data_IF_551785143692
#
_entry.id   IF_551785143692
#
_cell.length_a   1.000
_cell.length_b   1.000
_cell.length_c   1.000
_cell.angle_alpha   90.00
_cell.angle_beta   90.00
_cell.angle_gamma   90.00
#
_symmetry.space_group_name_H-M   'P 1'
#
loop_
_entity.id
_entity.type
_entity.pdbx_description
1 polymer ?
#
# COMPACT_ATOMS: atom_id res chain seq x y z
N UNK A 1 -10.97 7.29 -19.05
CA UNK A 1 -10.09 7.31 -18.60
C UNK A 1 -9.96 6.06 -17.60
N UNK A 2 -9.18 5.01 -18.09
CA UNK A 2 -8.71 3.87 -17.66
C UNK A 2 -8.04 4.00 -16.16
N UNK A 3 -8.01 3.58 -14.81
CA UNK A 3 -7.06 3.51 -14.01
C UNK A 3 -6.35 2.43 -14.16
N UNK A 4 -5.54 2.23 -13.53
CA UNK A 4 -4.31 1.69 -13.61
C UNK A 4 -4.09 0.54 -11.94
N UNK A 5 -3.90 -0.63 -11.84
CA UNK A 5 -3.68 -1.43 -10.67
C UNK A 5 -2.52 -2.57 -10.76
N UNK A 6 -2.08 -2.50 -9.94
CA UNK A 6 -0.85 -3.25 -9.67
C UNK A 6 -1.83 -4.24 -8.22
N UNK A 7 -0.78 -5.82 -8.42
CA UNK A 7 -0.80 -6.29 -7.24
C UNK A 7 0.49 -7.15 -6.66
N UNK A 8 0.88 -7.14 -5.12
CA UNK A 8 1.94 -7.93 -5.02
C UNK A 8 1.48 -8.50 -4.14
N UNK A 9 2.01 -10.19 -3.79
CA UNK A 9 2.08 -10.86 -2.35
C UNK A 9 3.65 -10.83 -2.18
N UNK A 10 3.64 -10.67 -1.02
CA UNK A 10 4.60 -10.01 -0.16
C UNK A 10 4.89 -11.19 0.83
N UNK A 11 6.11 -12.11 0.88
CA UNK A 11 6.20 -13.34 1.55
C UNK A 11 6.30 -12.91 3.17
N UNK A 12 5.54 -13.00 3.77
CA UNK A 12 5.79 -12.98 5.71
C UNK A 12 4.80 -13.00 6.47
N UNK A 13 4.89 -13.91 7.78
CA UNK A 13 4.10 -14.46 8.53
C UNK A 13 3.86 -13.35 9.01
N UNK A 14 4.14 -11.97 9.31
CA UNK A 14 3.89 -10.91 10.06
C UNK A 14 2.63 -9.79 9.19
N UNK A 15 2.07 -10.59 8.44
CA UNK A 15 1.13 -9.17 7.71
C UNK A 15 0.26 -8.17 8.24
N UNK A 16 -0.05 -9.13 9.22
CA UNK A 16 -1.21 -8.17 10.23
C UNK A 16 -0.44 -7.14 10.60
N UNK A 17 0.48 -7.61 11.15
CA UNK A 17 1.50 -6.55 12.53
C UNK A 17 1.74 -5.41 11.47
N UNK A 18 2.38 -5.67 10.28
CA UNK A 18 2.96 -4.72 9.53
C UNK A 18 1.77 -3.93 9.07
N UNK A 19 0.29 -4.21 8.72
CA UNK A 19 -0.46 -3.65 7.64
C UNK A 19 -1.15 -2.41 9.07
N UNK A 20 -1.05 -3.33 10.22
CA UNK A 20 -1.62 -2.01 11.60
C UNK A 20 -1.10 -1.41 11.78
N UNK A 21 0.46 -1.45 11.54
CA UNK A 21 1.40 -0.76 11.55
C UNK A 21 1.61 0.73 10.64
N UNK A 22 1.23 0.07 9.46
CA UNK A 22 1.20 1.46 8.27
C UNK A 22 0.30 1.96 8.35
N UNK A 23 -0.94 1.60 8.56
CA UNK A 23 -2.42 1.81 8.70
C UNK A 23 -2.76 3.18 9.90
N UNK A 24 -1.65 2.78 11.31
CA UNK A 24 -2.01 3.54 12.23
C UNK A 24 -1.17 4.95 11.93
N UNK A 25 0.46 4.58 11.25
CA UNK A 25 1.23 5.41 10.71
C UNK A 25 0.18 6.87 9.92
N UNK A 26 -0.33 6.28 8.97
CA UNK A 26 -1.01 7.23 7.87
C UNK A 26 -2.44 7.46 8.49
N UNK A 27 -2.91 6.95 9.35
CA UNK A 27 -4.25 7.53 9.61
C UNK A 27 -3.99 8.97 10.36
N UNK A 28 -3.34 9.46 10.76
CA UNK A 28 -3.34 11.01 11.20
C UNK A 28 -2.96 11.83 9.69
N UNK A 29 -2.91 11.74 8.28
CA UNK A 29 -2.66 12.64 7.29
C UNK A 29 -4.30 11.91 6.46
N UNK A 30 -4.28 10.79 6.73
CA UNK A 30 -4.92 10.23 5.52
C UNK A 30 -6.18 9.28 5.66
N UNK A 31 -7.26 9.11 5.03
CA UNK A 31 -8.46 8.46 5.07
C UNK A 31 -7.87 6.98 5.33
N UNK A 32 -8.09 6.37 6.30
CA UNK A 32 -7.78 4.32 6.80
C UNK A 32 -8.54 4.26 7.29
N UNK A 33 -8.83 2.75 6.69
CA UNK A 33 -9.21 1.90 7.54
C UNK A 33 -8.89 0.80 7.82
N UNK A 34 -9.38 -0.09 8.58
CA UNK A 34 -8.52 -1.39 8.84
C UNK A 34 -9.01 -2.01 10.21
N UNK A 35 -8.88 -3.19 9.34
CA UNK A 35 -8.90 -4.36 10.96
C UNK A 35 -7.31 -5.24 10.88
N UNK A 36 -7.23 -6.45 11.48
CA UNK A 36 -5.94 -7.02 12.11
C UNK A 36 -5.71 -7.85 10.74
N UNK A 37 -6.73 -7.96 9.83
CA UNK A 37 -6.80 -8.51 8.19
C UNK A 37 -7.04 -7.86 7.20
N UNK A 38 -7.43 -6.55 7.26
CA UNK A 38 -7.62 -6.15 5.89
C UNK A 38 -7.40 -4.51 6.50
N UNK A 39 -7.14 -3.63 5.67
CA UNK A 39 -6.53 -2.36 5.79
C UNK A 39 -7.03 -1.41 4.05
N UNK A 40 -6.99 -0.30 4.14
CA UNK A 40 -7.46 0.90 3.05
C UNK A 40 -6.53 1.57 3.22
N UNK A 41 -6.26 2.52 2.06
CA UNK A 41 -5.50 3.64 2.45
C UNK A 41 -5.93 4.64 0.98
N UNK A 42 -6.50 5.82 1.64
CA UNK A 42 -6.96 6.67 0.18
C UNK A 42 -5.92 7.65 0.10
N UNK A 43 -5.00 7.25 -0.86
CA UNK A 43 -4.20 8.72 -1.18
C UNK A 43 -4.92 9.76 -2.02
N UNK A 44 -5.52 10.55 -1.15
CA UNK A 44 -5.74 12.37 -2.21
C UNK A 44 -5.09 12.30 -3.55
N UNK A 45 -5.47 12.65 -4.50
CA UNK A 45 -4.82 13.12 -5.73
C UNK A 45 -4.04 14.45 -5.73
N UNK A 46 -4.05 15.56 -4.93
CA UNK A 46 -3.35 16.26 -4.36
C UNK A 46 -2.39 16.04 -3.32
N UNK A 47 -2.51 14.48 -3.11
CA UNK A 47 -1.09 15.05 -1.89
C UNK A 47 0.27 14.85 -2.02
N UNK A 48 0.68 16.09 -1.31
CA UNK A 48 1.82 16.28 -1.15
C UNK A 48 2.31 17.19 -2.15
N UNK A 49 1.19 18.16 -2.68
CA UNK A 49 1.80 18.62 -4.24
C UNK A 49 1.29 18.44 -5.30
N UNK A 50 1.02 16.91 -5.38
CA UNK A 50 0.76 16.22 -6.56
C UNK A 50 -0.84 16.86 -7.21
N UNK A 51 -1.08 16.36 -8.70
CA UNK A 51 -1.29 17.10 -9.23
C UNK A 51 -1.80 15.75 -10.25
N UNK A 52 -2.65 14.95 -9.66
CA UNK A 52 -2.93 13.03 -10.24
C UNK A 52 -4.97 13.60 -11.10
N UNK A 53 -5.36 12.83 -11.56
CA UNK A 53 -6.19 12.81 -12.15
C UNK A 53 -7.86 12.29 -11.01
N UNK A 54 -7.17 11.76 -10.65
CA UNK A 54 -7.85 11.12 -9.36
C UNK A 54 -7.21 10.33 -7.93
N UNK A 55 -7.81 10.23 -7.20
CA UNK A 55 -7.47 9.62 -5.68
C UNK A 55 -6.79 8.27 -5.94
N UNK A 56 -5.46 7.83 -5.23
CA UNK A 56 -5.15 6.50 -5.17
C UNK A 56 -5.69 5.45 -4.17
N UNK A 57 -5.75 4.19 -4.13
CA UNK A 57 -6.10 3.64 -3.38
C UNK A 57 -5.38 2.32 -3.10
N UNK A 58 -5.12 2.28 -1.74
CA UNK A 58 -4.05 1.03 -1.84
C UNK A 58 -4.83 -0.07 -0.11
N UNK A 59 -5.09 -1.50 -1.03
CA UNK A 59 -5.65 -2.11 0.04
C UNK A 59 -4.74 -3.49 0.38
N UNK A 60 -4.73 -3.87 1.93
CA UNK A 60 -3.89 -4.90 2.09
C UNK A 60 -4.65 -5.93 3.30
N UNK A 61 -4.22 -6.93 2.47
CA UNK A 61 -4.97 -8.33 3.22
C UNK A 61 -3.92 -9.22 3.55
N UNK A 62 -3.76 -9.68 4.87
CA UNK A 62 -2.97 -10.24 6.01
C UNK A 62 -3.87 -12.04 6.03
N UNK A 63 -2.49 -12.40 4.74
CA UNK A 63 -2.68 -14.02 5.15
C UNK A 63 -1.42 -14.79 6.07
N UNK A 64 -1.81 -16.07 5.95
CA UNK A 64 -1.05 -16.56 6.79
C UNK A 64 0.55 -16.64 6.61
N UNK A 65 0.72 -16.81 5.36
CA UNK A 65 2.10 -16.27 5.09
C UNK A 65 2.73 -15.50 4.01
N UNK A 66 1.50 -14.61 3.74
CA UNK A 66 1.79 -13.56 2.71
C UNK A 66 0.93 -12.21 2.53
N UNK A 67 1.74 -11.09 2.73
CA UNK A 67 0.30 -9.86 3.04
C UNK A 67 0.39 -9.55 0.95
N UNK A 68 -1.29 -9.41 1.27
CA UNK A 68 -1.13 -9.37 -0.02
C UNK A 68 -1.42 -7.71 -0.43
N UNK A 69 -1.09 -6.79 -1.08
CA UNK A 69 -1.16 -5.73 -1.41
C UNK A 69 -1.86 -5.17 -2.71
N UNK A 70 -2.55 -4.30 -2.74
CA UNK A 70 -3.63 -3.78 -4.01
C UNK A 70 -3.59 -2.44 -4.00
N UNK A 71 -2.73 -1.81 -5.32
CA UNK A 71 -3.12 -0.41 -5.80
C UNK A 71 -3.64 0.16 -7.03
N UNK A 72 -5.02 1.08 -6.35
CA UNK A 72 -5.56 1.47 -7.85
C UNK A 72 -5.27 2.76 -7.73
N UNK A 73 -4.42 3.49 -8.98
CA UNK A 73 -4.03 3.94 -9.16
C UNK A 73 -5.01 5.07 -10.39
N UNK A 74 -5.22 6.52 -10.29
CA UNK A 74 -5.73 7.09 -11.31
C UNK A 74 -4.64 7.41 -12.69
N UNK A 75 -3.04 7.10 -12.69
CA UNK A 75 -2.15 6.99 -13.61
C UNK A 75 -1.15 6.52 -13.43
N UNK A 76 -0.45 5.99 -14.37
CA UNK A 76 0.79 5.30 -14.57
C UNK A 76 1.60 6.50 -13.07
N UNK A 77 2.08 7.57 -13.27
CA UNK A 77 2.85 8.06 -12.53
C UNK A 77 2.94 7.79 -10.85
N UNK A 78 1.27 8.19 -10.64
CA UNK A 78 0.44 7.63 -9.10
C UNK A 78 0.56 6.25 -8.36
N UNK A 79 1.05 5.70 -9.81
CA UNK A 79 0.66 4.08 -9.61
C UNK A 79 2.50 3.74 -9.27
N UNK A 80 3.36 4.46 -9.86
CA UNK A 80 5.03 4.34 -9.37
C UNK A 80 4.96 4.61 -8.06
N UNK A 81 5.05 5.99 -7.81
CA UNK A 81 4.97 6.61 -6.31
C UNK A 81 4.15 5.56 -5.35
N UNK A 82 3.31 5.20 -5.40
CA UNK A 82 2.44 4.80 -4.52
C UNK A 82 3.19 3.76 -4.10
N UNK A 83 3.94 2.84 -5.76
CA UNK A 83 4.46 1.33 -5.02
C UNK A 83 5.87 1.99 -4.19
N UNK A 84 6.48 2.74 -4.48
CA UNK A 84 7.78 3.29 -3.58
C UNK A 84 7.02 3.51 -1.95
N UNK A 85 5.93 4.17 -1.94
CA UNK A 85 5.89 4.79 -0.83
C UNK A 85 5.09 3.73 0.14
N UNK A 86 4.68 2.64 -0.18
CA UNK A 86 4.37 1.24 0.16
C UNK A 86 5.53 0.76 0.31
N UNK A 87 5.94 0.13 -0.44
CA UNK A 87 7.66 -0.38 -0.34
C UNK A 87 8.55 0.18 0.80
N UNK A 88 8.91 1.47 0.85
CA UNK A 88 9.37 1.88 1.82
C UNK A 88 9.15 1.98 3.22
N UNK A 89 7.78 2.02 3.47
CA UNK A 89 7.02 2.49 4.91
C UNK A 89 7.19 0.79 5.33
N UNK A 90 6.35 -0.19 4.77
CA UNK A 90 6.35 -1.72 5.26
C UNK A 90 8.31 -1.62 5.66
N UNK A 91 9.46 -1.51 4.60
CA UNK A 91 10.36 -2.07 4.75
C UNK A 91 10.63 -1.32 6.14
N UNK A 92 10.42 0.00 6.93
CA UNK A 92 10.57 0.72 7.57
C UNK A 92 10.20 -0.35 9.55
N UNK A 93 9.02 -0.73 8.39
CA UNK A 93 8.37 -1.80 9.64
C UNK A 93 8.53 -2.91 10.39
N UNK A 94 9.33 -3.23 9.18
CA UNK A 94 9.31 -4.79 9.12
C UNK A 94 11.16 -4.72 8.92
N UNK A 95 11.75 -3.91 9.48
CA UNK A 95 13.44 -3.51 9.52
C UNK A 95 14.10 -4.99 9.47
N UNK A 96 13.32 -6.08 10.16
CA UNK A 96 14.15 -7.56 10.45
C UNK A 96 13.96 -8.40 9.25
N UNK A 97 12.97 -8.28 8.19
CA UNK A 97 12.91 -9.06 7.50
C UNK A 97 12.92 -8.40 6.15
N UNK A 98 13.22 -6.84 6.03
CA UNK A 98 13.66 -6.10 5.08
C UNK A 98 14.90 -6.09 4.20
N UNK A 99 15.26 -6.16 3.35
CA UNK A 99 13.74 -5.44 2.21
C UNK A 99 13.11 -6.83 1.67
N UNK A 100 11.79 -6.40 2.27
CA UNK A 100 10.24 -6.97 1.98
C UNK A 100 10.70 -7.52 0.22
N UNK A 101 10.29 -8.53 -0.64
CA UNK A 101 9.97 -9.23 -1.62
C UNK A 101 9.06 -8.46 -2.10
N UNK A 102 8.55 -7.45 -3.43
CA UNK A 102 7.63 -6.93 -3.71
C UNK A 102 7.56 -7.37 -5.37
N UNK A 103 6.78 -8.51 -5.70
CA UNK A 103 6.85 -9.19 -7.43
C UNK A 103 5.44 -7.98 -7.69
N UNK A 104 5.99 -6.80 -8.03
CA UNK A 104 4.84 -6.48 -8.42
C UNK A 104 3.80 -6.52 -9.92
N UNK A 105 2.53 -6.89 -9.95
CA UNK A 105 2.03 -7.63 -11.32
C UNK A 105 0.62 -6.55 -11.37
N UNK A 106 0.34 -6.62 -12.84
CA UNK A 106 -1.19 -5.86 -13.31
C UNK A 106 -1.65 -7.02 -12.63
N UNK A 107 -3.06 -5.57 -11.87
CA UNK A 107 -4.49 -6.20 -11.20
C UNK A 107 -5.74 -6.84 -12.31
#
# INVERSE_FOLDING_TARGET
>A
MSAVHAIASVPTTHGSKYLQQLCKHWQHNLAVDFTPEHGTIVFPKDARGADFPGDGLVTFDAGTDALAVRIDASSDGQLEGLKGAVARHLDRFAFREAPLAFDWRAG
#
